data_IF_345912547284
#
_entry.id   IF_345912547284
#
_cell.length_a   1.000
_cell.length_b   1.000
_cell.length_c   1.000
_cell.angle_alpha   90.00
_cell.angle_beta   90.00
_cell.angle_gamma   90.00
#
_symmetry.space_group_name_H-M   'P 1'
#
loop_
_entity.id
_entity.type
_entity.pdbx_description
1 polymer ?
#
# COMPACT_ATOMS: atom_id res chain seq x y z
N UNK A 1 36.01 0.13 -88.33
CA UNK A 1 36.65 -0.80 -87.25
C UNK A 1 37.17 0.05 -85.62
N UNK A 2 35.97 0.72 -85.47
CA UNK A 2 36.23 1.84 -84.45
C UNK A 2 34.53 2.07 -83.26
N UNK A 3 33.66 1.37 -83.53
CA UNK A 3 32.47 1.56 -82.90
C UNK A 3 32.19 0.47 -81.79
N UNK A 4 32.81 -0.01 -81.16
CA UNK A 4 33.41 -1.03 -80.33
C UNK A 4 34.06 -0.34 -78.94
N UNK A 5 34.42 0.96 -79.13
CA UNK A 5 35.86 1.61 -77.96
C UNK A 5 34.70 2.75 -76.91
N UNK A 6 33.96 3.18 -77.77
CA UNK A 6 33.14 3.77 -77.08
C UNK A 6 32.02 3.36 -75.32
N UNK A 7 31.92 1.98 -75.78
CA UNK A 7 30.86 1.10 -74.75
C UNK A 7 32.00 1.14 -73.59
N UNK A 8 33.62 0.97 -73.72
CA UNK A 8 34.07 0.60 -72.87
C UNK A 8 34.91 1.59 -72.20
N UNK A 9 34.43 2.98 -72.59
CA UNK A 9 35.07 4.22 -72.39
C UNK A 9 34.39 4.73 -71.00
N UNK A 10 35.27 4.45 -69.61
CA UNK A 10 34.59 5.12 -68.64
C UNK A 10 34.73 6.55 -68.46
N UNK A 11 34.06 7.22 -68.48
CA UNK A 11 34.06 8.36 -67.78
C UNK A 11 34.84 9.37 -66.43
N UNK A 12 36.04 9.05 -66.45
CA UNK A 12 36.57 9.25 -65.03
C UNK A 12 36.33 10.67 -64.89
N UNK A 13 35.22 10.53 -63.57
CA UNK A 13 35.22 11.66 -63.13
C UNK A 13 36.35 12.88 -62.81
N UNK A 14 36.13 14.30 -62.92
CA UNK A 14 37.87 15.21 -63.03
C UNK A 14 37.78 15.01 -61.53
N UNK A 15 38.98 14.99 -60.80
CA UNK A 15 39.37 14.79 -59.15
C UNK A 15 38.50 15.82 -58.88
N UNK A 16 38.84 16.87 -59.16
CA UNK A 16 38.62 18.50 -58.47
C UNK A 16 36.92 18.71 -58.24
N UNK A 17 36.23 17.78 -58.60
CA UNK A 17 34.59 17.35 -58.45
C UNK A 17 34.19 16.33 -57.65
N UNK A 18 35.39 15.14 -57.38
CA UNK A 18 34.94 14.65 -56.27
C UNK A 18 35.39 15.18 -55.19
N UNK A 19 36.63 16.08 -55.02
CA UNK A 19 36.83 16.81 -53.72
C UNK A 19 35.64 17.83 -53.38
N UNK A 20 35.05 18.07 -54.62
CA UNK A 20 33.88 19.44 -54.11
C UNK A 20 32.92 18.80 -53.48
N UNK A 21 32.16 17.37 -53.63
CA UNK A 21 31.37 16.61 -53.13
C UNK A 21 31.94 16.18 -51.86
N UNK A 22 32.87 15.51 -51.67
CA UNK A 22 33.65 15.21 -50.75
C UNK A 22 33.70 16.16 -49.59
N UNK A 23 34.07 17.69 -50.05
CA UNK A 23 33.70 19.54 -48.54
C UNK A 23 32.17 19.11 -48.38
N UNK A 24 31.53 19.28 -49.26
CA UNK A 24 29.69 19.35 -49.36
C UNK A 24 29.21 18.09 -48.19
N UNK A 25 29.82 16.85 -48.32
CA UNK A 25 29.21 16.33 -47.32
C UNK A 25 30.30 16.50 -46.20
N UNK A 26 31.38 16.43 -45.80
CA UNK A 26 32.55 17.02 -44.54
C UNK A 26 31.08 17.98 -43.92
N UNK A 27 30.63 19.61 -44.71
CA UNK A 27 30.53 20.28 -44.17
C UNK A 27 28.59 19.95 -43.51
N UNK A 28 28.23 18.96 -44.45
CA UNK A 28 26.93 18.30 -44.02
C UNK A 28 27.18 17.60 -42.58
N UNK A 29 27.82 16.91 -42.45
CA UNK A 29 28.07 16.21 -40.98
C UNK A 29 28.45 16.72 -39.84
N UNK A 30 29.00 17.48 -40.31
CA UNK A 30 29.49 18.94 -39.30
C UNK A 30 28.32 19.97 -39.02
N UNK A 31 27.80 20.24 -39.79
CA UNK A 31 26.02 20.49 -39.60
C UNK A 31 25.54 19.93 -38.47
N UNK A 32 25.41 18.30 -39.00
CA UNK A 32 24.44 17.81 -38.09
C UNK A 32 25.08 18.02 -36.80
N UNK A 33 26.02 17.67 -36.90
CA UNK A 33 26.88 17.29 -35.56
C UNK A 33 27.15 18.67 -34.86
N UNK A 34 27.27 19.75 -35.77
CA UNK A 34 26.65 20.92 -34.75
C UNK A 34 25.90 21.38 -34.14
N UNK A 35 24.61 21.20 -34.86
CA UNK A 35 23.68 21.01 -34.34
C UNK A 35 22.57 20.55 -32.71
N UNK A 36 23.77 18.84 -33.33
CA UNK A 36 23.26 17.85 -31.99
C UNK A 36 24.32 18.60 -30.64
N UNK A 37 25.13 19.51 -31.43
CA UNK A 37 26.26 19.85 -30.38
C UNK A 37 25.95 21.03 -29.33
N UNK A 38 24.69 21.89 -30.39
CA UNK A 38 24.09 23.01 -29.62
C UNK A 38 23.55 22.41 -27.91
N UNK A 39 22.65 21.30 -28.28
CA UNK A 39 22.21 21.05 -27.23
C UNK A 39 22.75 20.17 -25.82
N UNK A 40 24.51 20.01 -26.60
CA UNK A 40 25.20 19.27 -25.90
C UNK A 40 26.16 19.86 -25.08
N UNK A 41 26.01 21.21 -25.01
CA UNK A 41 26.97 21.76 -24.08
C UNK A 41 26.45 21.75 -22.65
N UNK A 42 25.31 21.08 -22.39
CA UNK A 42 25.17 20.44 -20.91
C UNK A 42 25.53 19.02 -20.62
N UNK A 43 26.53 19.03 -20.05
CA UNK A 43 27.51 18.45 -19.47
C UNK A 43 26.80 17.32 -18.48
N UNK A 44 26.33 16.25 -19.08
CA UNK A 44 25.55 14.74 -18.64
C UNK A 44 26.51 14.50 -17.29
N UNK A 45 25.96 14.36 -16.30
CA UNK A 45 26.63 14.11 -15.03
C UNK A 45 27.25 12.44 -15.05
N UNK A 46 28.50 12.00 -14.63
CA UNK A 46 28.94 10.55 -14.58
C UNK A 46 28.21 9.66 -13.65
N UNK A 47 28.02 10.46 -12.47
CA UNK A 47 27.91 9.63 -11.09
C UNK A 47 26.87 10.34 -10.57
N UNK A 48 25.83 9.98 -10.16
CA UNK A 48 24.43 10.57 -8.85
C UNK A 48 24.63 9.41 -7.70
N UNK A 49 24.63 10.17 -6.34
CA UNK A 49 24.29 8.77 -5.37
C UNK A 49 25.04 7.53 -5.51
N UNK A 50 26.08 7.09 -5.84
CA UNK A 50 26.96 5.81 -6.18
C UNK A 50 26.64 5.16 -7.29
N UNK A 51 25.46 5.58 -8.20
CA UNK A 51 24.82 5.00 -9.22
C UNK A 51 25.64 5.94 -10.66
N UNK A 52 26.32 4.90 -11.62
CA UNK A 52 26.01 5.75 -13.08
C UNK A 52 24.97 6.06 -13.74
N UNK A 53 24.72 7.37 -14.34
CA UNK A 53 23.50 7.74 -15.06
C UNK A 53 23.60 6.72 -16.13
N UNK A 54 24.53 6.43 -17.15
CA UNK A 54 24.43 5.45 -18.22
C UNK A 54 23.80 4.43 -17.88
N UNK A 55 23.37 4.05 -17.38
CA UNK A 55 22.81 2.69 -16.54
C UNK A 55 21.27 2.42 -16.30
N UNK A 56 20.77 4.03 -16.61
CA UNK A 56 19.51 4.25 -16.62
C UNK A 56 18.72 5.14 -17.88
N UNK A 57 19.80 5.43 -18.72
CA UNK A 57 19.49 6.14 -20.24
C UNK A 57 18.23 4.58 -21.12
N UNK A 58 17.33 4.83 -20.86
CA UNK A 58 16.83 3.94 -21.63
C UNK A 58 15.37 4.67 -21.92
N UNK A 59 15.31 4.39 -23.72
CA UNK A 59 14.22 5.32 -24.38
C UNK A 59 12.54 5.15 -23.72
N UNK A 60 12.37 3.85 -23.00
CA UNK A 60 11.15 2.69 -22.46
C UNK A 60 11.15 3.46 -21.04
N UNK A 61 12.00 4.35 -20.28
CA UNK A 61 12.21 4.09 -18.86
C UNK A 61 10.97 4.83 -17.86
N UNK A 62 10.14 5.52 -18.84
CA UNK A 62 8.84 6.49 -18.11
C UNK A 62 8.02 5.54 -17.99
N UNK A 63 7.73 4.35 -19.16
CA UNK A 63 6.98 3.14 -18.48
C UNK A 63 7.18 2.33 -17.81
N UNK A 64 8.46 2.04 -18.00
CA UNK A 64 8.79 1.25 -16.33
C UNK A 64 8.71 1.59 -14.95
N UNK A 65 8.67 2.97 -14.85
CA UNK A 65 8.15 4.26 -14.09
C UNK A 65 6.98 4.02 -13.74
N UNK A 66 6.04 3.93 -14.74
CA UNK A 66 4.55 3.96 -14.64
C UNK A 66 4.07 2.99 -14.17
N UNK A 67 4.94 1.91 -14.55
CA UNK A 67 4.41 0.41 -13.30
C UNK A 67 4.91 0.06 -12.38
N UNK A 68 5.92 0.56 -12.12
CA UNK A 68 6.75 0.37 -10.47
C UNK A 68 5.85 1.48 -9.86
N UNK A 69 5.75 2.71 -10.02
CA UNK A 69 4.40 3.53 -9.28
C UNK A 69 3.09 2.80 -9.31
N UNK A 70 2.30 1.78 -9.86
CA UNK A 70 1.35 1.17 -9.54
C UNK A 70 1.39 -0.24 -8.27
N UNK A 71 2.75 -0.54 -8.95
CA UNK A 71 3.03 -1.37 -8.20
C UNK A 71 2.96 -0.99 -6.37
N UNK A 72 4.02 -0.32 -6.17
CA UNK A 72 4.28 0.98 -4.77
C UNK A 72 2.94 1.19 -4.35
N UNK A 73 2.20 1.99 -4.97
CA UNK A 73 0.63 1.85 -4.80
C UNK A 73 -0.33 0.75 -4.20
N UNK A 74 0.04 -0.06 -4.93
CA UNK A 74 -0.67 -1.54 -4.31
C UNK A 74 -0.52 -1.72 -3.14
N UNK A 75 1.49 -2.18 -2.67
CA UNK A 75 2.01 -2.14 -1.61
C UNK A 75 1.83 -1.28 -0.71
N UNK A 76 1.57 -0.13 -0.87
CA UNK A 76 1.48 0.95 0.55
C UNK A 76 -0.55 0.56 0.57
N UNK A 77 -1.38 0.17 0.14
CA UNK A 77 -2.71 0.06 -0.05
C UNK A 77 -2.78 -1.43 1.27
N UNK A 78 -1.87 -2.01 0.71
CA UNK A 78 -1.80 -3.43 1.45
C UNK A 78 -1.21 -3.70 2.46
N UNK A 79 -0.04 -2.80 3.27
CA UNK A 79 0.31 -2.30 3.96
C UNK A 79 -0.70 -1.35 4.96
N UNK A 80 -1.00 -0.51 5.20
CA UNK A 80 -2.27 0.47 5.10
C UNK A 80 -3.14 -0.49 5.33
N UNK A 81 -3.25 -1.45 4.66
CA UNK A 81 -4.83 -2.43 4.96
C UNK A 81 -4.05 -3.69 6.01
N UNK A 82 -2.99 -3.67 6.56
CA UNK A 82 -2.41 -4.69 7.94
C UNK A 82 -2.41 -4.08 8.93
N UNK A 83 -2.35 -2.39 9.16
CA UNK A 83 -2.09 -1.30 10.01
C UNK A 83 -3.75 -2.31 11.00
N UNK A 84 -4.95 -1.72 10.11
CA UNK A 84 -6.09 -1.91 10.25
C UNK A 84 -6.39 -3.35 10.99
N UNK A 85 -5.71 -4.43 10.41
CA UNK A 85 -5.82 -5.97 11.00
C UNK A 85 -5.09 -5.98 12.27
N UNK A 86 -4.14 -5.07 12.35
CA UNK A 86 -2.78 -4.96 13.59
C UNK A 86 -4.09 -4.81 15.10
N UNK A 87 -4.63 -3.65 14.85
CA UNK A 87 -5.23 -2.87 15.70
C UNK A 87 -6.80 -3.69 16.31
N UNK A 88 -7.36 -4.17 15.29
CA UNK A 88 -8.49 -5.01 16.00
C UNK A 88 -7.81 -6.12 16.54
N UNK A 89 -6.80 -6.68 16.23
CA UNK A 89 -6.04 -8.13 16.98
C UNK A 89 -6.16 -7.70 18.20
N UNK A 90 -5.57 -6.20 18.57
CA UNK A 90 -4.90 -6.07 19.63
C UNK A 90 -6.05 -5.78 20.28
N UNK A 91 -7.22 -5.15 20.51
CA UNK A 91 -8.34 -5.32 20.81
C UNK A 91 -8.93 -6.11 21.09
N UNK A 92 -8.62 -7.28 20.62
CA UNK A 92 -9.24 -8.59 20.40
C UNK A 92 -8.69 -9.09 21.96
N UNK A 93 -6.81 -9.21 21.82
CA UNK A 93 -5.93 -9.71 23.03
C UNK A 93 -6.12 -8.87 24.07
N UNK A 94 -6.60 -7.41 24.44
CA UNK A 94 -7.36 -6.89 25.41
C UNK A 94 -7.98 -7.20 26.09
N UNK A 95 -9.29 -7.47 25.30
CA UNK A 95 -10.91 -7.99 26.03
C UNK A 95 -10.00 -9.48 26.52
N UNK A 96 -9.41 -10.32 26.32
CA UNK A 96 -9.07 -11.47 26.35
C UNK A 96 -8.18 -11.74 27.73
N UNK A 97 -7.66 -10.60 27.77
CA UNK A 97 -6.58 -10.45 28.98
C UNK A 97 -7.40 -10.06 30.22
N UNK A 98 -8.38 -9.25 29.60
CA UNK A 98 -9.43 -8.65 31.20
C UNK A 98 -10.34 -9.65 31.71
N UNK A 99 -10.74 -10.51 30.27
CA UNK A 99 -11.51 -11.71 30.81
C UNK A 99 -10.69 -12.70 31.63
N UNK A 100 -10.06 -12.94 31.29
CA UNK A 100 -8.85 -13.81 32.00
C UNK A 100 -8.36 -13.58 33.78
N UNK A 101 -7.83 -12.35 33.46
CA UNK A 101 -7.93 -11.22 34.84
C UNK A 101 -9.33 -11.47 35.97
N UNK A 102 -9.98 -11.18 35.87
CA UNK A 102 -11.54 -11.45 35.89
C UNK A 102 -12.03 -12.57 36.24
N UNK A 103 -11.70 -13.79 35.44
CA UNK A 103 -11.72 -15.30 35.85
C UNK A 103 -10.70 -15.47 36.84
N UNK A 104 -9.36 -15.44 37.06
CA UNK A 104 -8.36 -15.16 37.95
C UNK A 104 -8.86 -15.26 39.10
N UNK A 105 -9.20 -13.68 39.58
CA UNK A 105 -9.93 -12.92 40.32
C UNK A 105 -11.11 -14.07 41.23
N UNK A 106 -11.79 -14.32 40.22
CA UNK A 106 -13.10 -15.20 40.88
C UNK A 106 -12.96 -16.19 41.25
N UNK A 107 -11.81 -16.73 40.56
CA UNK A 107 -10.76 -18.14 41.01
C UNK A 107 -9.65 -18.05 42.26
N UNK A 108 -9.10 -16.80 42.52
CA UNK A 108 -8.10 -16.96 42.80
C UNK A 108 -7.79 -16.23 44.38
N UNK A 109 -8.98 -15.92 44.17
CA UNK A 109 -9.63 -16.19 45.87
C UNK A 109 -9.97 -17.50 46.52
N UNK A 110 -9.10 -18.25 45.65
CA UNK A 110 -9.44 -19.66 46.16
C UNK A 110 -7.90 -19.99 46.70
N UNK A 111 -7.59 -20.44 48.13
CA UNK A 111 -8.45 -22.04 48.04
C UNK A 111 -9.67 -21.94 48.90
N UNK A 112 -9.40 -20.55 50.00
CA UNK A 112 -10.13 -20.67 51.50
C UNK A 112 -11.88 -20.45 51.16
N UNK A 113 -12.98 -20.10 50.20
CA UNK A 113 -13.89 -19.48 49.98
C UNK A 113 -14.63 -20.34 49.08
N UNK A 114 -15.98 -20.46 49.83
CA UNK A 114 -16.84 -21.48 48.60
C UNK A 114 -17.31 -20.64 47.63
N UNK A 115 -17.27 -21.45 46.21
CA UNK A 115 -18.33 -20.78 45.45
C UNK A 115 -19.71 -20.10 45.43
N UNK A 116 -19.79 -19.28 45.50
CA UNK A 116 -21.05 -18.71 46.23
C UNK A 116 -22.20 -18.62 44.75
N UNK A 117 -23.65 -19.32 45.01
CA UNK A 117 -24.46 -19.44 43.88
C UNK A 117 -25.02 -18.19 43.56
N UNK A 118 -25.20 -17.87 42.12
CA UNK A 118 -25.52 -17.13 41.06
C UNK A 118 -26.41 -16.45 42.36
N UNK A 119 -27.72 -16.83 42.62
CA UNK A 119 -28.96 -16.18 43.06
C UNK A 119 -29.18 -15.77 44.76
N UNK A 120 -27.61 -16.07 44.78
CA UNK A 120 -27.81 -14.74 46.31
C UNK A 120 -27.12 -13.57 46.42
N UNK A 121 -26.30 -13.31 45.20
CA UNK A 121 -25.85 -11.86 44.94
C UNK A 121 -25.41 -11.17 46.16
N UNK A 122 -24.23 -11.34 46.67
CA UNK A 122 -23.78 -10.77 47.55
C UNK A 122 -23.30 -9.34 47.66
N UNK A 123 -22.71 -8.89 46.32
CA UNK A 123 -22.09 -7.78 45.89
C UNK A 123 -23.19 -6.48 45.13
N UNK A 124 -24.22 -7.48 45.03
CA UNK A 124 -25.49 -6.53 44.14
C UNK A 124 -24.99 -6.11 42.80
N UNK A 125 -24.86 -7.30 42.33
CA UNK A 125 -24.09 -6.65 40.62
C UNK A 125 -25.04 -7.00 40.05
N UNK A 126 -25.76 -7.52 40.09
CA UNK A 126 -26.65 -7.94 38.98
C UNK A 126 -28.13 -7.10 39.17
N UNK A 127 -27.80 -5.83 38.69
CA UNK A 127 -29.02 -4.48 38.30
C UNK A 127 -29.58 -4.73 36.98
N UNK A 128 -30.83 -4.18 36.79
CA UNK A 128 -31.10 -3.58 35.46
C UNK A 128 -30.65 -2.43 34.49
N UNK A 129 -30.26 -1.94 35.02
CA UNK A 129 -29.09 -0.86 34.58
C UNK A 129 -27.82 -1.98 34.23
N UNK A 130 -27.00 -2.17 34.66
CA UNK A 130 -25.92 -3.47 34.30
C UNK A 130 -26.15 -4.48 33.17
N UNK A 131 -27.25 -4.84 33.49
CA UNK A 131 -28.30 -5.76 31.76
C UNK A 131 -28.27 -5.22 30.92
N UNK A 132 -28.94 -3.93 31.79
CA UNK A 132 -29.09 -2.95 30.05
C UNK A 132 -27.54 -2.48 29.12
N UNK A 133 -26.86 -2.36 29.89
CA UNK A 133 -25.54 -2.15 28.86
C UNK A 133 -24.80 -3.10 28.63
N UNK A 134 -25.06 -4.28 29.34
CA UNK A 134 -23.88 -5.30 28.17
C UNK A 134 -24.95 -5.78 27.22
N UNK A 135 -26.32 -5.66 27.05
CA UNK A 135 -27.16 -5.98 25.63
C UNK A 135 -27.14 -4.44 24.93
N UNK A 136 -26.51 -3.53 25.26
CA UNK A 136 -26.62 -2.46 24.26
C UNK A 136 -25.13 -2.82 23.90
N UNK A 137 -24.11 -3.11 25.02
CA UNK A 137 -22.51 -3.33 23.90
C UNK A 137 -22.55 -4.68 23.40
N UNK A 138 -23.24 -5.38 23.02
CA UNK A 138 -24.29 -7.02 22.32
C UNK A 138 -24.59 -6.29 21.15
N UNK A 139 -25.21 -5.16 20.60
CA UNK A 139 -25.76 -5.27 19.63
C UNK A 139 -27.47 -5.07 20.22
N UNK A 140 -27.74 -5.44 21.62
CA UNK A 140 -29.45 -6.33 21.32
C UNK A 140 -29.92 -4.90 22.34
N UNK A 141 -31.56 -4.37 21.60
CA UNK A 141 -32.42 -3.83 22.47
C UNK A 141 -32.78 -4.07 24.08
N UNK A 142 -32.34 -2.86 24.41
CA UNK A 142 -32.71 -3.67 26.47
C UNK A 142 -34.14 -3.16 27.44
N UNK A 143 -35.18 -2.70 26.38
CA UNK A 143 -36.49 -2.26 26.88
C UNK A 143 -36.90 -3.52 27.16
N UNK A 144 -37.55 -4.53 26.35
CA UNK A 144 -37.96 -5.71 26.33
C UNK A 144 -37.74 -6.76 27.87
N UNK A 145 -36.33 -6.65 27.37
CA UNK A 145 -35.69 -7.44 28.69
C UNK A 145 -35.96 -6.83 29.99
N UNK A 146 -35.54 -5.52 30.10
CA UNK A 146 -36.19 -4.56 31.44
C UNK A 146 -37.27 -4.71 32.17
N UNK A 147 -38.24 -4.42 30.88
CA UNK A 147 -39.81 -4.41 31.56
C UNK A 147 -40.30 -6.51 32.11
N UNK A 148 -39.42 -7.20 31.59
CA UNK A 148 -39.48 -8.52 32.10
C UNK A 148 -38.81 -8.78 33.37
N UNK A 149 -38.44 -8.37 33.67
CA UNK A 149 -37.40 -8.32 34.34
C UNK A 149 -38.02 -7.09 36.03
N UNK A 150 -38.41 -6.38 35.91
CA UNK A 150 -39.15 -5.09 36.68
C UNK A 150 -40.66 -6.37 36.91
N UNK A 151 -41.21 -6.21 36.06
CA UNK A 151 -42.50 -7.28 36.18
C UNK A 151 -42.59 -8.52 36.94
N UNK A 152 -41.40 -9.34 37.25
CA UNK A 152 -41.26 -10.38 38.01
C UNK A 152 -40.52 -9.93 39.58
N UNK A 153 -39.77 -8.67 39.31
CA UNK A 153 -39.14 -7.99 41.06
C UNK A 153 -40.41 -7.40 41.35
N UNK A 154 -41.12 -6.74 40.87
CA UNK A 154 -42.78 -6.11 42.10
C UNK A 154 -43.32 -7.82 42.18
N UNK A 155 -43.69 -8.56 43.29
CA UNK A 155 -44.20 -9.05 43.59
C UNK A 155 -45.74 -8.67 43.73
N UNK A 156 -46.51 -9.68 42.57
CA UNK A 156 -47.77 -9.49 42.09
C UNK A 156 -48.67 -9.67 43.24
N UNK A 157 -49.43 -8.66 43.71
CA UNK A 157 -50.64 -8.89 44.92
C UNK A 157 -51.47 -10.16 44.54
N UNK A 158 -51.23 -11.36 44.90
CA UNK A 158 -52.32 -12.37 44.91
C UNK A 158 -53.48 -11.80 45.25
N UNK A 159 -54.50 -11.66 44.58
CA UNK A 159 -55.79 -11.60 44.85
C UNK A 159 -56.51 -13.08 45.67
N UNK A 160 -56.35 -12.81 46.86
CA UNK A 160 -56.82 -13.89 47.95
C UNK A 160 -58.07 -13.80 48.29
#
# INVERSE_FOLDING_TARGET
>A
MNYYLNRFHVVLRKPHVLEANAKQVAEKLKRIWRMKMVALEDIMTKIVDVHNLYNFIDPDILLRLEELDREEGLRQVEEEGDDFEMDALAEIRKKKSLLIQQHRLKKSTGESRPFIPRKFDTDRKFTTERMSNQLSCLGLDPPLAINRASSKSRGQKRER
#
